data_IF_453663851958
#
_entry.id   IF_453663851958
#
_cell.length_a   1.000
_cell.length_b   1.000
_cell.length_c   1.000
_cell.angle_alpha   90.00
_cell.angle_beta   90.00
_cell.angle_gamma   90.00
#
_symmetry.space_group_name_H-M   'P 1'
#
loop_
_entity.id
_entity.type
_entity.pdbx_description
1 polymer ?
#
# COMPACT_ATOMS: atom_id res chain seq x y z
N UNK A 1 15.50 33.91 13.01
CA UNK A 1 15.33 33.58 11.81
C UNK A 1 16.33 31.97 11.97
N UNK A 2 17.22 31.68 12.59
CA UNK A 2 17.49 30.43 12.86
C UNK A 2 16.20 29.17 13.49
N UNK A 3 15.74 29.81 14.34
CA UNK A 3 14.57 28.75 15.22
C UNK A 3 13.38 28.80 14.19
N UNK A 4 13.13 29.61 13.20
CA UNK A 4 12.02 29.19 12.54
C UNK A 4 12.30 28.64 11.26
N UNK A 5 13.77 28.30 10.92
CA UNK A 5 14.34 27.44 9.74
C UNK A 5 14.27 26.21 10.13
N UNK A 6 14.55 25.92 11.87
CA UNK A 6 14.24 24.70 12.52
C UNK A 6 13.01 23.92 12.41
N UNK A 7 12.09 25.16 12.82
CA UNK A 7 10.43 24.59 12.88
C UNK A 7 9.76 23.99 11.45
N UNK A 8 10.27 24.98 10.20
CA UNK A 8 9.99 24.82 8.91
C UNK A 8 10.72 23.26 8.60
N UNK A 9 11.87 22.97 8.87
CA UNK A 9 12.31 21.84 8.69
C UNK A 9 12.04 20.63 9.74
N UNK A 10 11.57 20.64 10.57
CA UNK A 10 11.02 19.80 11.46
C UNK A 10 9.29 19.41 10.89
N UNK A 11 8.69 20.18 10.18
CA UNK A 11 7.70 19.98 9.90
C UNK A 11 7.64 18.84 8.31
N UNK A 12 8.68 19.88 7.56
CA UNK A 12 8.73 18.47 6.42
C UNK A 12 9.31 17.54 6.67
N UNK A 13 10.09 16.85 7.69
CA UNK A 13 10.52 15.51 7.86
C UNK A 13 9.03 14.93 8.07
N UNK A 14 8.04 14.91 8.78
CA UNK A 14 7.04 13.83 8.50
C UNK A 14 6.03 13.93 7.00
N UNK A 15 6.54 14.47 5.99
CA UNK A 15 6.14 14.34 4.95
C UNK A 15 6.78 12.88 4.06
N UNK A 16 7.86 12.58 4.60
CA UNK A 16 8.43 11.14 3.65
C UNK A 16 8.11 9.81 4.27
N UNK A 17 6.71 9.96 5.09
CA UNK A 17 6.38 8.52 5.08
C UNK A 17 5.64 7.87 3.75
N UNK A 18 6.22 6.93 3.51
CA UNK A 18 5.16 6.83 2.17
C UNK A 18 4.06 5.62 2.57
N UNK A 19 3.30 6.11 2.02
CA UNK A 19 1.81 5.37 2.26
C UNK A 19 1.71 3.86 1.55
N UNK A 20 1.11 2.84 1.80
CA UNK A 20 0.33 1.70 1.58
C UNK A 20 -0.54 1.60 1.17
N UNK A 21 -0.92 0.46 -0.33
CA UNK A 21 -2.31 -0.37 -0.35
C UNK A 21 -2.02 -1.27 -0.08
N UNK A 22 -3.41 -1.88 0.34
CA UNK A 22 -3.63 -2.95 0.41
C UNK A 22 -4.29 -4.24 -0.70
N UNK A 23 -3.85 -4.68 -1.16
CA UNK A 23 -5.22 -5.68 -2.20
C UNK A 23 -5.19 -6.88 -1.32
N UNK A 24 -6.50 -7.29 -0.87
CA UNK A 24 -6.95 -7.94 -0.38
C UNK A 24 -7.46 -9.67 -0.90
N UNK A 25 -6.88 -10.65 -0.17
CA UNK A 25 -7.43 -11.65 -0.77
C UNK A 25 -8.34 -12.60 -0.35
N UNK A 26 -8.89 -12.42 0.71
CA UNK A 26 -10.08 -12.83 1.67
C UNK A 26 -11.36 -12.22 0.85
N UNK A 27 -13.03 -12.57 1.12
CA UNK A 27 -14.15 -12.68 0.53
C UNK A 27 -13.96 -10.74 0.24
N UNK A 28 -13.82 -9.85 0.64
CA UNK A 28 -13.46 -8.34 0.32
C UNK A 28 -13.07 -7.96 -1.06
N UNK A 29 -12.12 -9.16 -1.62
CA UNK A 29 -11.59 -8.68 -2.98
C UNK A 29 -13.06 -9.33 -4.05
N UNK A 30 -13.08 -7.96 -5.00
CA UNK A 30 -13.82 -8.03 -5.72
C UNK A 30 -13.42 -9.20 -7.26
N UNK A 31 -12.44 -9.17 -7.33
CA UNK A 31 -11.94 -10.34 -8.21
C UNK A 31 -10.20 -10.68 -7.87
N UNK A 32 -10.34 -11.90 -7.51
CA UNK A 32 -9.36 -12.89 -7.25
C UNK A 32 -8.18 -13.07 -7.76
N UNK A 33 -8.89 -13.44 -9.03
CA UNK A 33 -7.76 -13.60 -10.21
C UNK A 33 -6.81 -12.71 -11.18
N UNK A 34 -7.81 -11.64 -11.38
CA UNK A 34 -7.13 -10.10 -11.64
C UNK A 34 -6.20 -9.51 -10.18
N UNK A 35 -6.54 -9.80 -9.38
CA UNK A 35 -5.56 -9.00 -8.50
C UNK A 35 -4.24 -9.61 -8.26
N UNK A 36 -4.16 -10.67 -8.37
CA UNK A 36 -3.00 -11.57 -8.75
C UNK A 36 -2.58 -10.68 -10.24
N UNK A 37 -3.08 -10.88 -11.00
CA UNK A 37 -2.51 -9.89 -12.24
C UNK A 37 -1.95 -8.46 -12.56
N UNK A 38 -2.59 -7.80 -11.23
CA UNK A 38 -2.35 -6.78 -10.72
C UNK A 38 -1.24 -7.04 -10.04
N UNK A 39 -1.19 -7.82 -8.56
CA UNK A 39 -0.11 -7.98 -8.35
C UNK A 39 1.37 -7.99 -9.29
N UNK A 40 1.26 -8.98 -10.07
CA UNK A 40 2.55 -9.36 -11.01
C UNK A 40 2.79 -8.11 -12.01
N UNK A 41 1.43 -7.33 -12.14
CA UNK A 41 1.56 -5.81 -13.20
C UNK A 41 2.35 -5.03 -12.36
N UNK A 42 2.18 -4.86 -10.88
CA UNK A 42 2.78 -3.82 -9.93
C UNK A 42 4.46 -4.31 -10.07
N UNK A 43 4.81 -5.54 -9.95
CA UNK A 43 6.19 -5.79 -10.32
C UNK A 43 7.05 -5.66 -11.27
N UNK A 44 6.38 -5.64 -12.50
CA UNK A 44 6.50 -5.21 -13.91
C UNK A 44 7.10 -3.67 -13.78
N UNK A 45 6.28 -2.63 -13.01
CA UNK A 45 6.40 -1.69 -12.93
C UNK A 45 7.99 -1.30 -12.16
N UNK A 46 8.85 -2.40 -11.86
CA UNK A 46 9.93 -2.28 -11.23
C UNK A 46 9.86 -1.68 -9.65
N UNK A 47 8.11 -1.76 -8.62
CA UNK A 47 8.06 -2.08 -7.80
C UNK A 47 8.00 -3.37 -6.89
N UNK A 48 7.80 -3.16 -5.41
CA UNK A 48 8.09 -4.25 -4.62
C UNK A 48 6.76 -4.62 -4.12
N UNK A 49 6.36 -5.52 -4.19
CA UNK A 49 5.29 -6.04 -3.34
C UNK A 49 5.08 -6.95 -2.01
N UNK A 50 4.97 -6.81 -0.77
CA UNK A 50 4.71 -7.14 0.20
C UNK A 50 3.96 -8.79 -0.10
N UNK A 51 4.21 -9.95 0.50
CA UNK A 51 2.61 -10.83 0.24
C UNK A 51 3.03 -11.03 1.73
N UNK A 52 1.45 -10.88 2.30
CA UNK A 52 1.27 -11.21 3.45
C UNK A 52 0.93 -12.58 3.30
N UNK A 53 1.24 -13.44 3.70
CA UNK A 53 1.00 -14.94 3.79
C UNK A 53 -0.10 -15.30 4.84
N UNK A 54 -0.26 -14.86 5.79
CA UNK A 54 -1.18 -15.35 7.28
C UNK A 54 -2.47 -13.82 7.52
N UNK A 55 -2.89 -13.01 6.08
CA UNK A 55 -3.28 -11.90 6.66
C UNK A 55 -4.07 -11.90 5.54
N UNK A 56 -5.28 -11.79 5.18
CA UNK A 56 -6.49 -11.19 4.58
C UNK A 56 -6.14 -12.57 3.55
N UNK A 57 -6.11 -14.09 3.65
CA UNK A 57 -6.19 -14.60 2.30
C UNK A 57 -4.84 -14.52 1.79
N UNK A 58 -3.80 -14.29 2.15
CA UNK A 58 -2.50 -14.01 1.86
C UNK A 58 -2.54 -12.85 0.63
N UNK A 59 -2.59 -11.75 1.39
CA UNK A 59 -3.39 -10.04 0.85
C UNK A 59 -1.56 -9.59 0.43
N UNK A 60 -1.76 -8.58 -0.39
CA UNK A 60 -0.45 -7.49 -0.98
C UNK A 60 -0.59 -6.31 0.09
N UNK A 61 1.07 -6.08 -0.16
CA UNK A 61 1.15 -4.30 -0.13
C UNK A 61 1.92 -4.05 -0.69
N UNK A 62 1.50 -2.97 -1.50
CA UNK A 62 1.98 -2.04 -2.38
C UNK A 62 2.35 -0.60 -1.94
N UNK A 63 3.37 -0.03 -2.63
CA UNK A 63 3.48 1.31 -2.22
C UNK A 63 2.07 2.14 -3.06
N UNK A 64 1.30 3.12 -1.74
CA UNK A 64 0.75 3.84 -2.58
C UNK A 64 1.13 5.31 -3.36
N UNK A 65 0.72 4.87 -5.26
CA UNK A 65 0.76 5.65 -6.42
C UNK A 65 -0.86 5.50 -6.73
N UNK A 66 -0.73 6.71 -7.23
CA UNK A 66 -2.07 7.09 -8.16
C UNK A 66 -2.40 6.19 -9.54
N UNK A 67 -1.36 5.66 -10.22
CA UNK A 67 -0.99 4.65 -11.23
C UNK A 67 -1.77 3.29 -10.75
N UNK A 68 -1.52 3.03 -9.48
CA UNK A 68 -2.00 1.72 -9.45
C UNK A 68 -3.19 1.69 -8.66
N UNK A 69 -4.10 2.97 -7.81
CA UNK A 69 -5.55 3.09 -7.83
C UNK A 69 -6.37 3.09 -9.22
N UNK A 70 -5.61 4.23 -10.18
CA UNK A 70 -6.18 3.90 -11.14
C UNK A 70 -6.39 2.73 -11.66
N UNK A 71 -4.89 1.94 -12.15
CA UNK A 71 -5.35 0.64 -12.55
C UNK A 71 -6.31 -0.49 -11.85
N UNK A 72 -6.43 -0.16 -10.44
CA UNK A 72 -7.01 -1.22 -9.83
C UNK A 72 -8.47 -1.14 -9.89
N UNK A 73 -9.28 0.55 -10.56
CA UNK A 73 -10.11 0.69 -10.62
C UNK A 73 -10.62 0.00 -12.23
N UNK A 74 -9.58 0.21 -12.99
CA UNK A 74 -9.69 -0.09 -14.28
C UNK A 74 -10.05 -1.86 -14.34
N UNK A 75 -9.57 -2.08 -13.60
CA UNK A 75 -9.22 -4.15 -13.56
C UNK A 75 -10.51 -4.32 -12.86
N UNK A 76 -10.86 -3.15 -12.35
CA UNK A 76 -12.10 -4.13 -10.74
C UNK A 76 -11.73 -4.65 -9.68
N UNK A 77 -10.85 -4.11 -9.08
CA UNK A 77 -10.15 -4.95 -8.32
C UNK A 77 -10.28 -3.86 -7.37
N UNK A 78 -10.46 -4.90 -5.84
CA UNK A 78 -10.56 -4.05 -4.47
C UNK A 78 -9.19 -3.66 -3.95
N UNK A 79 -9.17 -2.26 -3.75
CA UNK A 79 -7.84 -1.95 -3.06
C UNK A 79 -8.30 -1.26 -2.25
N UNK A 80 -7.21 -0.98 -0.90
CA UNK A 80 -7.77 -0.74 0.26
C UNK A 80 -6.50 0.61 0.88
N UNK A 81 -6.31 2.05 1.15
CA UNK A 81 -5.36 1.92 1.71
C UNK A 81 -5.03 2.02 3.60
N UNK A 82 -4.43 1.97 3.63
CA UNK A 82 -3.53 1.26 4.92
C UNK A 82 -2.81 2.09 5.61
N UNK A 83 -3.30 2.47 6.69
CA UNK A 83 -2.84 3.36 8.15
C UNK A 83 -1.84 3.34 8.61
N UNK A 84 -0.77 4.31 9.20
CA UNK A 84 0.29 3.68 9.52
C UNK A 84 0.09 2.61 11.03
N UNK A 85 -1.04 2.72 11.66
CA UNK A 85 -1.28 1.90 13.09
C UNK A 85 -1.91 0.51 12.55
N UNK A 86 -2.40 0.63 11.14
CA UNK A 86 -2.65 -0.98 10.52
C UNK A 86 -1.88 -1.56 10.13
N UNK A 87 -0.58 -0.76 9.74
CA UNK A 87 0.44 -1.12 9.14
C UNK A 87 1.47 -1.99 10.26
N UNK A 88 1.49 -1.33 11.26
CA UNK A 88 2.51 -1.98 13.19
C UNK A 88 1.60 -3.19 12.87
N UNK A 89 0.21 -2.75 12.97
CA UNK A 89 -0.39 -4.43 13.77
C UNK A 89 -0.10 -5.65 12.34
N UNK A 90 -0.27 -5.24 11.07
CA UNK A 90 0.15 -6.14 9.73
C UNK A 90 1.82 -6.77 10.85
N UNK A 91 2.76 -5.94 10.92
CA UNK A 91 3.44 -6.65 10.79
C UNK A 91 4.47 -6.72 12.12
N UNK A 92 3.16 -6.96 13.03
CA UNK A 92 3.27 -8.05 14.47
C UNK A 92 2.58 -9.32 14.20
N UNK A 93 2.14 -9.68 13.11
CA UNK A 93 1.58 -10.60 12.86
C UNK A 93 2.11 -11.52 11.57
N UNK A 94 2.78 -11.14 10.61
CA UNK A 94 3.55 -12.05 9.99
C UNK A 94 5.12 -12.11 10.34
#
# INVERSE_FOLDING_TARGET
MKKIVITIFLILFNIIFSQKLLIPMDNTQNDHLKSYGFAYWVLKQKDNIDWLLNYKGGAFLINAKEKYIEEAKLRGISLYNVSSEELNIIYEII
#
